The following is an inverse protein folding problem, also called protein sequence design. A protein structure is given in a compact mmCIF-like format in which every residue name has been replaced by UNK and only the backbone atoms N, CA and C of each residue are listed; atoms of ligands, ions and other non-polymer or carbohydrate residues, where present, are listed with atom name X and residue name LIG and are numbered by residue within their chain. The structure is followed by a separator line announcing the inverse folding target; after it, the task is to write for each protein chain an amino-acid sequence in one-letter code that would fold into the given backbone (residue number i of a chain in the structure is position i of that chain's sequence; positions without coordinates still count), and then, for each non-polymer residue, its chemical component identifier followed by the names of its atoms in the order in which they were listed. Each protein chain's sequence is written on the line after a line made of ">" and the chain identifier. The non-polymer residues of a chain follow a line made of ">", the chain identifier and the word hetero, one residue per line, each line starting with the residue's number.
data_IF_757852432808
#
_entry.id   IF_757852432808
#
_cell.length_a   1.000
_cell.length_b   1.000
_cell.length_c   1.000
_cell.angle_alpha   90.00
_cell.angle_beta   90.00
_cell.angle_gamma   90.00
#
_symmetry.space_group_name_H-M   'P 1'
#
loop_
_entity.id
_entity.type
_entity.pdbx_description
1 polymer ?
#
# COMPACT_ATOMS: atom_id res chain seq x y z
N UNK A 1 5.11 -8.96 -25.86
CA UNK A 1 6.12 -7.90 -25.65
C UNK A 1 5.70 -7.74 -24.11
N UNK A 2 6.66 -7.24 -23.36
CA UNK A 2 7.00 -7.19 -22.21
C UNK A 2 7.14 -5.62 -21.74
N UNK A 3 6.46 -4.95 -20.80
CA UNK A 3 6.28 -3.62 -20.67
C UNK A 3 7.22 -3.26 -19.58
N UNK A 4 8.31 -2.60 -20.04
CA UNK A 4 9.23 -2.32 -18.97
C UNK A 4 8.71 -1.26 -18.40
N UNK A 5 9.45 -1.43 -16.80
CA UNK A 5 9.31 -1.38 -15.74
C UNK A 5 10.12 -0.45 -14.92
N UNK A 6 10.43 0.66 -14.58
CA UNK A 6 11.19 1.59 -14.36
C UNK A 6 10.97 2.61 -13.29
N UNK A 7 11.73 2.67 -11.94
CA UNK A 7 11.41 3.29 -10.98
C UNK A 7 12.45 4.39 -11.39
N UNK A 8 11.58 5.78 -11.02
CA UNK A 8 12.13 6.60 -11.81
C UNK A 8 11.83 7.76 -10.52
N UNK A 9 13.45 8.57 -10.48
CA UNK A 9 13.14 9.84 -9.88
C UNK A 9 12.56 10.87 -10.45
N UNK A 10 11.61 11.46 -9.81
CA UNK A 10 11.18 12.92 -10.79
C UNK A 10 10.93 14.01 -9.14
N UNK A 11 11.78 14.77 -9.11
CA UNK A 11 11.51 15.73 -7.77
C UNK A 11 10.47 16.86 -8.02
N UNK A 12 10.31 17.03 -9.13
CA UNK A 12 9.21 18.03 -9.36
C UNK A 12 7.69 17.52 -8.78
N UNK A 13 7.56 15.92 -9.17
CA UNK A 13 6.23 15.06 -8.96
C UNK A 13 6.41 14.51 -7.73
N UNK A 14 7.63 14.48 -7.17
CA UNK A 14 7.40 13.89 -5.79
C UNK A 14 7.35 15.06 -5.05
N UNK A 15 7.98 16.10 -5.36
CA UNK A 15 7.30 17.66 -4.45
C UNK A 15 5.79 17.44 -4.26
N UNK A 16 4.93 17.43 -5.30
CA UNK A 16 3.33 17.72 -5.59
C UNK A 16 2.95 16.56 -4.55
N UNK A 17 3.08 15.16 -4.51
CA UNK A 17 2.69 14.38 -3.79
C UNK A 17 3.06 14.50 -2.54
N UNK A 18 4.30 14.64 -1.85
CA UNK A 18 5.06 15.24 -0.53
C UNK A 18 3.45 16.61 -0.21
N UNK A 19 3.73 17.53 -1.32
CA UNK A 19 2.64 18.66 -0.63
C UNK A 19 0.97 18.30 -0.33
N UNK A 20 0.40 17.35 -1.22
CA UNK A 20 -1.01 16.91 -1.06
C UNK A 20 -0.96 15.99 0.13
N UNK A 21 -0.19 15.03 0.24
CA UNK A 21 -0.19 14.07 1.78
C UNK A 21 0.18 14.96 2.63
N UNK A 22 0.98 15.89 2.92
CA UNK A 22 0.94 17.34 3.97
C UNK A 22 -0.43 17.73 4.15
N UNK A 23 -1.00 17.99 2.69
CA UNK A 23 -2.69 18.80 3.01
C UNK A 23 -3.31 18.19 3.25
N UNK A 24 -3.27 17.07 3.22
CA UNK A 24 -4.24 15.51 4.01
C UNK A 24 -4.33 15.75 5.45
N UNK A 25 -3.02 16.15 6.39
CA UNK A 25 -2.70 16.18 7.48
C UNK A 25 -1.74 14.55 7.90
N UNK A 26 -1.31 14.19 6.63
CA UNK A 26 -0.16 12.90 6.98
C UNK A 26 1.09 13.62 6.96
N UNK A 27 2.21 12.73 7.65
CA UNK A 27 3.38 13.35 7.55
C UNK A 27 4.46 12.60 6.94
N UNK A 28 4.47 12.53 5.60
CA UNK A 28 5.38 11.78 4.76
C UNK A 28 7.02 11.81 5.24
N UNK A 29 7.42 10.51 4.82
CA UNK A 29 8.82 10.56 5.61
C UNK A 29 9.64 9.80 3.82
N UNK A 30 11.04 10.45 4.10
CA UNK A 30 11.44 10.00 2.38
C UNK A 30 12.03 8.75 3.11
N UNK A 31 12.14 7.77 2.36
CA UNK A 31 13.43 6.24 2.47
C UNK A 31 13.91 5.74 1.29
N UNK A 32 15.01 6.79 1.03
CA UNK A 32 15.15 5.98 -0.21
C UNK A 32 14.45 6.70 -1.51
N UNK A 33 13.95 5.40 -2.36
CA UNK A 33 13.41 6.03 -3.61
C UNK A 33 11.73 5.80 -3.07
N UNK A 34 11.38 5.52 -1.92
CA UNK A 34 9.82 5.62 -1.42
C UNK A 34 9.98 6.61 -0.34
N UNK A 35 8.11 7.17 -0.54
CA UNK A 35 7.70 7.57 0.27
C UNK A 35 6.73 6.96 1.06
N UNK A 36 6.95 7.55 2.61
CA UNK A 36 6.33 6.52 3.89
C UNK A 36 5.53 7.30 4.70
N UNK A 37 4.67 6.45 4.85
CA UNK A 37 3.17 7.74 5.96
C UNK A 37 3.34 6.15 6.87
N UNK A 38 3.98 6.68 8.33
CA UNK A 38 3.39 5.57 9.34
C UNK A 38 2.47 5.88 10.08
N UNK A 39 1.40 4.88 10.40
CA UNK A 39 0.85 4.82 11.59
C UNK A 39 -0.70 5.31 10.86
N UNK A 40 -0.86 5.49 10.14
CA UNK A 40 -2.31 6.17 9.24
C UNK A 40 -3.40 5.27 9.76
N UNK A 41 -4.45 6.00 10.27
CA UNK A 41 -5.66 5.42 10.34
C UNK A 41 -6.60 6.08 9.91
N UNK A 42 -7.60 5.85 9.24
CA UNK A 42 -9.21 6.01 8.88
C UNK A 42 -10.32 5.74 10.00
N UNK A 43 -10.94 6.69 10.31
CA UNK A 43 -12.23 6.63 11.13
C UNK A 43 -11.75 6.68 13.07
N UNK A 44 -12.22 5.87 13.87
CA UNK A 44 -12.10 5.90 15.18
C UNK A 44 -11.52 5.24 15.84
N UNK A 45 -10.95 3.96 14.95
CA UNK A 45 -10.11 2.63 14.95
C UNK A 45 -9.10 3.09 15.64
N UNK A 46 -8.73 2.35 16.61
CA UNK A 46 -7.09 1.97 17.38
C UNK A 46 -6.29 1.77 16.32
N UNK A 47 -6.55 1.10 15.02
CA UNK A 47 -5.80 0.25 13.99
C UNK A 47 -5.30 1.35 13.50
N UNK A 48 -3.95 1.45 12.78
CA UNK A 48 -3.10 2.22 12.04
C UNK A 48 -2.46 1.26 10.73
N UNK A 49 -2.12 1.79 9.50
CA UNK A 49 -1.02 1.58 8.61
C UNK A 49 0.08 1.69 8.26
N UNK A 50 0.60 1.04 7.75
CA UNK A 50 2.09 1.54 7.11
C UNK A 50 2.06 1.37 5.69
N UNK A 51 2.16 2.88 5.09
CA UNK A 51 2.45 2.34 3.27
C UNK A 51 3.57 3.61 3.14
N UNK A 52 3.52 2.75 1.80
CA UNK A 52 4.79 2.92 0.73
C UNK A 52 4.36 3.54 -0.28
N UNK A 53 4.91 4.39 -0.99
CA UNK A 53 4.12 5.22 -2.40
C UNK A 53 5.89 4.94 -2.93
N UNK A 54 5.59 4.55 -4.42
CA UNK A 54 6.60 4.08 -5.09
C UNK A 54 6.42 4.86 -6.67
N UNK A 55 7.03 6.09 -7.49
CA UNK A 55 7.03 6.61 -8.66
C UNK A 55 7.61 5.68 -9.41
N UNK A 56 6.80 5.36 -10.80
CA UNK A 56 7.37 4.23 -11.53
C UNK A 56 7.13 4.91 -13.14
N UNK A 57 8.29 4.61 -13.69
CA UNK A 57 7.30 4.70 -14.96
C UNK A 57 7.35 3.22 -15.93
N UNK A 58 6.35 3.29 -16.44
CA UNK A 58 5.33 2.01 -17.36
C UNK A 58 5.37 2.56 -19.15
N UNK A 59 6.07 2.09 -19.77
CA UNK A 59 5.49 2.52 -21.00
C UNK A 59 5.25 4.07 -21.26
N UNK A 60 6.23 4.98 -21.01
CA UNK A 60 6.39 6.61 -20.72
C UNK A 60 5.24 6.97 -19.87
N UNK A 61 4.10 6.29 -19.42
CA UNK A 61 3.25 6.91 -18.08
C UNK A 61 4.39 6.41 -16.73
N UNK A 62 3.60 7.85 -16.04
CA UNK A 62 3.73 7.37 -14.40
C UNK A 62 2.85 7.32 -13.83
N UNK A 63 3.06 5.87 -13.38
CA UNK A 63 2.40 4.81 -12.42
C UNK A 63 2.58 5.31 -10.61
N UNK A 64 1.94 5.51 -9.66
CA UNK A 64 1.97 5.75 -8.41
C UNK A 64 1.50 4.16 -7.79
N UNK A 65 2.63 3.39 -7.53
CA UNK A 65 2.15 2.50 -6.89
C UNK A 65 1.97 2.37 -5.32
N UNK A 66 1.02 2.56 -4.26
CA UNK A 66 1.18 2.24 -3.15
C UNK A 66 0.73 0.77 -2.58
N UNK A 67 1.47 0.51 -1.36
CA UNK A 67 1.53 -0.74 -1.08
C UNK A 67 1.44 -0.46 0.76
N UNK A 68 0.92 -1.87 1.42
CA UNK A 68 1.21 -2.03 2.54
C UNK A 68 1.52 -3.39 3.27
N UNK A 69 2.30 -3.46 4.24
CA UNK A 69 2.18 -4.76 4.53
C UNK A 69 1.25 -5.21 6.05
N UNK A 70 0.93 -6.22 5.78
CA UNK A 70 0.19 -6.21 7.00
C UNK A 70 0.57 -6.95 7.93
N UNK A 71 0.35 -5.99 9.37
CA UNK A 71 1.07 -6.66 10.63
C UNK A 71 1.29 -7.44 11.59
N UNK A 72 0.90 -8.91 11.28
CA UNK A 72 1.03 -9.97 11.61
C UNK A 72 2.89 -10.60 10.74
N UNK A 73 3.68 -10.09 11.62
CA UNK A 73 4.57 -11.12 11.06
C UNK A 73 4.68 -12.32 11.18
N UNK A 74 5.35 -13.50 10.52
CA UNK A 74 5.19 -14.63 11.39
C UNK A 74 3.75 -15.67 10.76
N UNK A 75 3.53 -15.44 9.13
CA UNK A 75 2.24 -16.00 9.24
C UNK A 75 2.45 -17.01 8.29
N UNK A 76 1.70 -18.37 8.58
CA UNK A 76 1.58 -19.72 7.82
C UNK A 76 1.50 -19.43 6.09
N UNK A 77 2.63 -19.87 5.00
CA UNK A 77 1.92 -19.55 4.00
C UNK A 77 0.30 -20.03 3.24
N UNK A 78 -0.20 -21.12 4.28
CA UNK A 78 -1.77 -21.59 4.03
C UNK A 78 -2.46 -19.98 4.55
N UNK A 79 -2.09 -19.37 5.63
CA UNK A 79 -2.95 -18.30 6.11
C UNK A 79 -2.55 -17.26 5.40
N UNK A 80 -1.63 -16.82 4.69
CA UNK A 80 -1.11 -15.80 4.04
C UNK A 80 -1.72 -16.01 2.53
N UNK A 81 -2.30 -16.79 2.09
CA UNK A 81 -2.87 -17.24 1.26
C UNK A 81 -4.15 -17.38 1.29
N UNK A 82 -5.11 -17.71 2.18
CA UNK A 82 -6.28 -17.32 2.49
C UNK A 82 -6.95 -15.86 2.60
N UNK A 83 -5.92 -15.72 3.73
CA UNK A 83 -6.05 -13.99 3.77
C UNK A 83 -6.10 -13.09 2.27
N UNK A 84 -4.80 -13.23 1.77
CA UNK A 84 -4.81 -12.63 0.20
C UNK A 84 -6.21 -12.76 -0.79
N UNK A 85 -6.27 -14.42 -0.79
CA UNK A 85 -7.70 -14.74 -1.48
C UNK A 85 -8.80 -13.94 -1.04
N UNK A 86 -9.18 -14.23 0.53
CA UNK A 86 -10.40 -13.38 1.15
C UNK A 86 -10.18 -11.60 0.93
N UNK A 87 -8.87 -10.94 0.89
CA UNK A 87 -9.24 -9.72 0.55
C UNK A 87 -9.57 -8.98 -0.69
N UNK A 88 -9.13 -9.85 -2.16
CA UNK A 88 -9.31 -10.01 -3.02
C UNK A 88 -10.67 -10.01 -3.53
N UNK A 89 -11.37 -10.73 -2.56
CA UNK A 89 -12.77 -11.43 -3.45
C UNK A 89 -13.52 -9.84 -2.58
N UNK A 90 -13.37 -9.34 -1.12
CA UNK A 90 -14.16 -8.74 -0.47
C UNK A 90 -13.55 -7.15 -0.99
N UNK A 91 -12.06 -6.92 -1.22
CA UNK A 91 -11.54 -5.18 -1.48
C UNK A 91 -12.16 -4.63 -3.48
N UNK A 92 -11.92 -3.64 -3.15
CA UNK A 92 -12.30 -2.95 -5.20
C UNK A 92 -11.18 -2.69 -4.88
N UNK A 93 -10.02 -1.91 -4.14
CA UNK A 93 -8.67 -0.70 -4.17
C UNK A 93 -7.75 -1.45 -4.46
N UNK A 94 -7.67 -2.47 -2.91
CA UNK A 94 -6.56 -2.86 -2.94
C UNK A 94 -6.76 -4.68 -3.20
N UNK A 95 -5.68 -4.83 -3.66
CA UNK A 95 -5.17 -6.22 -4.21
C UNK A 95 -3.89 -6.58 -3.51
N UNK A 96 -4.66 -8.27 -2.53
CA UNK A 96 -3.61 -8.88 -1.56
C UNK A 96 -2.47 -10.24 -2.13
N UNK A 97 -1.58 -9.52 -1.63
CA UNK A 97 -0.49 -10.78 -2.31
C UNK A 97 0.44 -11.68 -1.60
N UNK A 98 0.41 -12.70 -1.51
CA UNK A 98 1.32 -13.42 -0.02
C UNK A 98 2.41 -13.30 -0.39
N UNK A 99 3.62 -12.77 0.36
CA UNK A 99 4.62 -12.26 0.57
C UNK A 99 5.51 -13.42 1.07
N UNK A 100 6.70 -14.17 0.48
CA UNK A 100 7.85 -14.98 0.77
C UNK A 100 8.45 -14.01 1.55
N UNK A 101 9.28 -14.54 2.70
CA UNK A 101 10.46 -13.88 3.17
C UNK A 101 11.59 -14.66 3.81
N UNK A 102 12.57 -14.89 2.66
CA UNK A 102 13.30 -16.12 2.00
C UNK A 102 14.14 -16.13 3.30
N UNK A 103 14.71 -14.89 4.03
CA UNK A 103 15.65 -14.01 5.13
C UNK A 103 15.21 -14.94 6.42
N UNK A 104 13.61 -14.75 6.81
CA UNK A 104 13.41 -14.95 8.36
C UNK A 104 12.23 -16.08 7.92
N UNK A 105 12.18 -17.15 6.79
CA UNK A 105 12.11 -18.27 6.89
C UNK A 105 10.15 -18.49 7.13
N UNK A 106 9.50 -17.29 6.85
CA UNK A 106 8.37 -16.76 7.62
C UNK A 106 7.60 -16.35 5.81
N UNK A 107 5.75 -16.20 6.20
CA UNK A 107 5.23 -15.31 5.14
C UNK A 107 4.85 -14.11 5.57
N UNK A 108 4.11 -13.23 4.77
CA UNK A 108 3.55 -11.73 5.41
C UNK A 108 2.26 -11.79 3.72
N UNK A 109 1.48 -10.52 3.89
CA UNK A 109 0.61 -10.26 3.19
C UNK A 109 1.03 -8.93 2.98
N UNK A 110 0.97 -8.58 1.91
CA UNK A 110 0.89 -7.20 1.13
C UNK A 110 -0.28 -6.91 0.23
N UNK A 111 -0.64 -5.76 0.63
CA UNK A 111 -1.54 -4.67 0.09
C UNK A 111 -0.85 -4.10 -1.06
N UNK A 112 -1.68 -3.81 -2.39
CA UNK A 112 -1.14 -3.04 -3.54
C UNK A 112 -2.13 -2.47 -3.77
N UNK A 113 -2.34 -1.01 -4.39
CA UNK A 113 -2.84 -0.48 -5.73
C UNK A 113 -2.12 -0.07 -6.40
N UNK A 114 -2.61 0.07 -7.89
CA UNK A 114 -2.13 1.47 -8.38
C UNK A 114 -2.49 2.84 -9.54
N UNK A 115 -2.38 3.72 -9.24
CA UNK A 115 -2.44 4.81 -9.34
C UNK A 115 -1.95 5.23 -10.64
N UNK A 116 -2.92 6.00 -11.77
CA UNK A 116 -2.20 6.71 -12.72
C UNK A 116 -1.96 7.72 -12.53
N UNK A 117 -0.87 8.51 -12.26
CA UNK A 117 -0.28 9.30 -11.99
C UNK A 117 -0.25 10.28 -12.71
N UNK A 118 -0.64 10.51 -14.22
CA UNK A 118 0.00 11.57 -15.33
C UNK A 118 -0.79 12.73 -14.73
N UNK A 119 -2.13 12.62 -14.59
CA UNK A 119 -2.73 13.44 -13.95
C UNK A 119 -3.86 13.23 -13.18
N UNK A 120 -2.89 12.85 -11.84
CA UNK A 120 -3.66 12.76 -10.81
C UNK A 120 -3.72 13.82 -9.99
N UNK A 121 -5.01 14.06 -9.45
CA UNK A 121 -5.09 15.30 -8.86
C UNK A 121 -4.98 14.99 -7.24
N UNK A 122 -4.68 16.08 -6.46
CA UNK A 122 -5.31 15.73 -4.94
C UNK A 122 -6.26 15.30 -4.20
N UNK A 123 -7.58 15.65 -4.93
CA UNK A 123 -8.57 14.96 -4.35
C UNK A 123 -8.84 13.59 -4.49
N UNK A 124 -8.42 12.92 -6.03
CA UNK A 124 -8.54 11.52 -6.55
C UNK A 124 -7.27 10.98 -5.75
N UNK A 125 -6.55 11.37 -5.07
CA UNK A 125 -4.99 10.68 -4.65
C UNK A 125 -5.44 10.67 -2.84
N UNK A 126 -6.45 11.83 -2.51
CA UNK A 126 -7.00 11.57 -1.17
C UNK A 126 -8.01 10.45 -1.10
N UNK A 127 -8.84 10.93 -2.25
CA UNK A 127 -10.49 9.66 -2.00
C UNK A 127 -9.66 8.01 -2.14
N UNK A 128 -8.76 8.32 -2.91
CA UNK A 128 -7.65 6.59 -3.25
C UNK A 128 -7.26 5.80 -2.33
N UNK A 129 -6.46 6.57 -1.33
CA UNK A 129 -5.84 6.46 -0.20
C UNK A 129 -6.70 6.27 0.84
N UNK A 130 -7.55 7.40 1.12
CA UNK A 130 -8.43 6.59 1.85
C UNK A 130 -9.74 5.36 1.92
N UNK A 131 -9.91 5.09 0.75
CA UNK A 131 -10.36 3.71 0.76
C UNK A 131 -9.23 2.68 0.51
N UNK A 132 -7.94 2.57 -0.12
CA UNK A 132 -6.99 1.83 0.35
C UNK A 132 -6.47 1.54 2.22
N UNK A 133 -6.53 2.70 2.71
CA UNK A 133 -6.42 2.56 3.97
C UNK A 133 -7.54 1.64 4.70
N UNK A 134 -8.68 2.45 4.51
CA UNK A 134 -9.46 1.41 5.50
C UNK A 134 -9.74 0.11 4.86
N UNK A 135 -9.97 -0.53 3.32
CA UNK A 135 -9.52 -2.08 2.86
C UNK A 135 -8.52 -2.42 3.77
N UNK A 136 -7.70 -1.79 3.75
CA UNK A 136 -6.34 -2.34 4.47
C UNK A 136 -6.32 -3.08 5.66
N UNK A 137 -6.63 -1.93 6.65
CA UNK A 137 -7.47 -2.11 7.76
C UNK A 137 -7.74 -3.08 8.01
N UNK A 138 -9.78 -3.00 7.34
CA UNK A 138 -10.18 -4.34 7.87
C UNK A 138 -9.71 -5.77 7.28
N UNK A 139 -8.87 -6.04 6.05
CA UNK A 139 -7.99 -7.06 6.52
C UNK A 139 -7.45 -7.34 7.22
N UNK A 140 -6.46 -6.56 7.92
CA UNK A 140 -5.50 -7.11 8.65
C UNK A 140 -6.05 -7.29 10.18
N UNK A 141 -7.42 -6.56 10.35
CA UNK A 141 -8.39 -7.39 11.52
C UNK A 141 -8.30 -8.57 11.37
N UNK A 142 -8.39 -9.31 10.16
CA UNK A 142 -9.16 -10.55 9.93
C UNK A 142 -7.74 -11.33 10.17
N UNK A 143 -6.68 -10.93 9.85
CA UNK A 143 -5.58 -11.73 9.80
C UNK A 143 -5.27 -11.63 11.57
N UNK A 144 -5.15 -11.00 12.29
CA UNK A 144 -4.71 -10.41 13.59
C UNK A 144 -5.83 -11.43 13.92
N UNK A 145 -7.29 -11.37 14.20
CA UNK A 145 -8.08 -12.47 14.85
C UNK A 145 -8.21 -14.06 14.09
N UNK A 146 -7.54 -14.36 13.28
CA UNK A 146 -7.50 -15.28 12.78
C UNK A 146 -5.86 -16.01 13.59
N UNK A 147 -4.97 -15.07 13.68
CA UNK A 147 -3.81 -15.60 14.42
C UNK A 147 -4.27 -15.85 15.98
N UNK A 148 -4.87 -15.00 16.61
CA UNK A 148 -4.82 -14.98 17.98
C UNK A 148 -6.42 -16.54 18.38
N UNK A 149 -7.34 -16.62 17.57
CA UNK A 149 -7.83 -17.94 17.30
C UNK A 149 -7.14 -18.81 16.48
#
# INVERSE_FOLDING_TARGET
>A
MAIERNDISDPAFESVIFQYLQDFGFAPERRGDLVHLSGVGVGSGDNSVDIALNLVEMDGHRILEVSSELRAPGVSFEKAMTIAAQGNLSCVTAKFTPVENLEQGNHSVRAGQVLYADHLSGDELKAMLYLFIKEVDAIDNVLVDMLIN
#
